data_IF_049951538384
#
_entry.id   IF_049951538384
#
_cell.length_a   1.000
_cell.length_b   1.000
_cell.length_c   1.000
_cell.angle_alpha   90.00
_cell.angle_beta   90.00
_cell.angle_gamma   90.00
#
_symmetry.space_group_name_H-M   'P 1'
#
loop_
_entity.id
_entity.type
_entity.pdbx_description
1 polymer ?
#
# COMPACT_ATOMS: atom_id res chain seq x y z
N UNK A 1 -52.83 -3.97 4.22
CA UNK A 1 -51.64 -3.06 5.29
C UNK A 1 -50.35 -4.11 3.96
N UNK A 2 -49.65 -3.08 3.99
CA UNK A 2 -48.15 -3.74 3.25
C UNK A 2 -47.03 -4.01 3.54
N UNK A 3 -46.25 -5.08 3.50
CA UNK A 3 -45.12 -4.76 3.82
C UNK A 3 -44.25 -5.99 2.25
N UNK A 4 -43.61 -5.37 1.18
CA UNK A 4 -42.74 -6.26 0.73
C UNK A 4 -41.20 -7.13 1.31
N UNK A 5 -40.96 -8.33 1.65
CA UNK A 5 -39.83 -8.61 2.42
C UNK A 5 -38.83 -9.25 1.07
N UNK A 6 -37.93 -8.14 1.23
CA UNK A 6 -36.78 -8.63 0.58
C UNK A 6 -36.38 -9.87 0.16
N UNK A 7 -36.19 -10.65 -0.99
CA UNK A 7 -35.49 -11.83 -1.18
C UNK A 7 -34.40 -11.40 -2.44
N UNK A 8 -33.23 -11.08 -2.03
CA UNK A 8 -31.95 -10.65 -3.08
C UNK A 8 -31.65 -12.27 -3.35
N UNK A 9 -31.47 -12.11 -4.77
CA UNK A 9 -30.87 -13.24 -5.38
C UNK A 9 -29.60 -13.06 -5.06
N UNK A 10 -29.26 -14.60 -4.81
CA UNK A 10 -27.82 -14.65 -4.60
C UNK A 10 -26.72 -15.58 -5.81
N UNK A 11 -26.75 -14.15 -6.90
CA UNK A 11 -25.93 -14.43 -7.87
C UNK A 11 -24.52 -14.99 -7.36
N UNK A 12 -24.34 -15.75 -7.58
CA UNK A 12 -22.65 -16.20 -7.64
C UNK A 12 -21.97 -15.74 -8.77
N UNK A 13 -21.37 -14.58 -8.67
CA UNK A 13 -20.67 -13.95 -9.88
C UNK A 13 -19.27 -14.64 -10.14
N UNK A 14 -19.73 -15.63 -11.53
CA UNK A 14 -17.97 -16.04 -11.87
C UNK A 14 -16.95 -14.93 -11.65
N UNK A 15 -16.18 -15.51 -11.20
CA UNK A 15 -14.45 -14.95 -11.31
C UNK A 15 -13.87 -15.32 -12.94
N UNK A 16 -14.10 -15.04 -13.74
CA UNK A 16 -13.07 -15.15 -14.45
C UNK A 16 -11.94 -14.75 -14.50
N UNK A 17 -10.96 -15.12 -14.59
CA UNK A 17 -9.70 -14.42 -14.57
C UNK A 17 -9.09 -13.99 -16.02
N UNK A 18 -9.11 -13.09 -16.14
CA UNK A 18 -8.64 -12.50 -17.31
C UNK A 18 -7.09 -12.43 -17.78
N UNK A 19 -6.47 -12.91 -19.20
CA UNK A 19 -5.51 -13.14 -19.21
C UNK A 19 -4.41 -12.18 -19.93
N UNK A 20 -4.77 -11.41 -18.95
CA UNK A 20 -3.41 -10.15 -19.30
C UNK A 20 -3.29 -9.26 -18.18
N UNK A 21 -2.11 -9.63 -17.41
CA UNK A 21 -1.36 -8.63 -16.63
C UNK A 21 -2.27 -7.01 -16.06
N UNK A 22 -3.51 -7.40 -14.99
CA UNK A 22 -4.38 -6.66 -14.46
C UNK A 22 -3.78 -7.36 -12.81
N UNK A 23 -2.86 -6.34 -12.10
CA UNK A 23 -2.67 -6.59 -10.45
C UNK A 23 -3.82 -6.93 -10.38
N UNK A 24 -3.68 -7.64 -9.25
CA UNK A 24 -5.13 -8.39 -8.52
C UNK A 24 -5.85 -7.71 -7.46
N UNK A 25 -5.63 -6.11 -7.69
CA UNK A 25 -6.21 -5.78 -6.44
C UNK A 25 -7.35 -4.43 -7.44
N UNK A 26 -8.91 -5.28 -7.45
CA UNK A 26 -9.45 -4.04 -7.87
C UNK A 26 -9.77 -2.97 -7.01
N UNK A 27 -10.32 -1.61 -7.41
CA UNK A 27 -10.81 -0.79 -6.72
C UNK A 27 -10.43 -0.66 -5.83
N UNK A 28 -9.53 0.65 -5.00
CA UNK A 28 -9.43 0.27 -3.53
C UNK A 28 -10.38 0.84 -3.10
N UNK A 29 -10.81 0.17 -1.55
CA UNK A 29 -12.08 0.64 -0.86
C UNK A 29 -12.03 1.56 -0.10
N UNK A 30 -10.68 2.20 0.62
CA UNK A 30 -10.70 3.73 0.97
C UNK A 30 -8.80 4.08 0.55
N UNK A 31 -9.22 5.59 0.20
CA UNK A 31 -8.71 6.52 -0.23
C UNK A 31 -7.11 6.30 1.31
N UNK A 32 -6.17 5.70 0.32
CA UNK A 32 -4.33 6.02 1.48
C UNK A 32 -4.11 7.29 2.09
N UNK A 33 -3.85 7.45 2.71
CA UNK A 33 -2.89 8.24 3.20
C UNK A 33 -1.66 8.43 2.79
N UNK A 34 -1.45 8.75 1.43
CA UNK A 34 -0.21 8.80 0.40
C UNK A 34 0.01 9.80 0.39
N UNK A 35 0.84 10.53 0.35
CA UNK A 35 1.42 11.87 -0.56
C UNK A 35 2.89 11.29 -1.10
N UNK A 36 3.06 11.40 -2.14
CA UNK A 36 3.97 11.38 -3.30
C UNK A 36 4.78 12.91 -3.75
N UNK A 37 5.95 12.61 -3.64
CA UNK A 37 6.79 13.68 -4.77
C UNK A 37 6.85 13.50 -6.02
N UNK A 38 6.38 14.66 -6.85
CA UNK A 38 7.00 14.47 -7.92
C UNK A 38 8.51 13.74 -8.72
N UNK A 39 8.39 13.08 -9.93
CA UNK A 39 9.59 12.14 -10.14
C UNK A 39 10.61 12.75 -10.25
N UNK A 40 10.64 14.28 -11.24
CA UNK A 40 11.98 15.23 -11.52
C UNK A 40 12.68 15.46 -10.34
N UNK A 41 12.19 15.16 -9.07
CA UNK A 41 13.36 14.98 -7.77
C UNK A 41 14.15 14.50 -7.59
N UNK A 42 15.42 14.41 -8.78
CA UNK A 42 15.87 12.94 -8.88
C UNK A 42 17.18 12.88 -8.13
N UNK A 43 16.96 13.60 -6.86
CA UNK A 43 18.13 13.48 -5.84
C UNK A 43 17.68 13.74 -4.24
N UNK A 44 16.80 12.99 -3.89
CA UNK A 44 16.07 12.60 -2.84
C UNK A 44 15.55 11.43 -2.29
N UNK A 45 16.29 10.88 -0.99
CA UNK A 45 16.52 9.17 -0.35
C UNK A 45 14.71 9.20 -0.06
N UNK A 46 13.79 9.53 -0.60
CA UNK A 46 12.41 9.47 -0.07
C UNK A 46 11.66 9.62 -1.23
N UNK A 47 10.61 8.99 -1.67
CA UNK A 47 9.48 8.81 -3.26
C UNK A 47 8.26 9.63 -2.52
N UNK A 48 8.15 9.54 -0.99
CA UNK A 48 7.21 10.29 -0.20
C UNK A 48 6.74 9.44 1.08
N UNK A 49 5.88 9.58 1.53
CA UNK A 49 5.33 9.46 3.16
C UNK A 49 3.91 8.87 2.71
N UNK A 50 3.70 7.72 3.59
CA UNK A 50 2.39 6.92 3.85
C UNK A 50 2.01 6.92 5.70
N UNK A 51 1.15 7.41 5.47
CA UNK A 51 0.53 7.34 7.23
C UNK A 51 -0.34 5.86 7.36
N UNK A 52 0.14 5.12 7.43
CA UNK A 52 -1.26 3.99 7.57
C UNK A 52 -2.07 4.03 8.72
N UNK A 53 -3.36 4.04 8.12
CA UNK A 53 -4.61 4.29 9.58
C UNK A 53 -4.71 3.23 10.79
N UNK A 54 -3.69 2.04 10.16
CA UNK A 54 -4.12 0.70 11.57
C UNK A 54 -2.60 0.04 11.37
N UNK A 55 -2.68 -0.54 12.36
CA UNK A 55 -1.11 -1.65 12.78
C UNK A 55 -1.29 -2.58 12.09
N UNK A 56 -2.06 -2.98 11.09
CA UNK A 56 -2.27 -3.92 10.31
C UNK A 56 -1.66 -3.29 8.83
N UNK A 57 -0.39 -3.29 8.79
CA UNK A 57 0.04 -2.41 7.20
C UNK A 57 -0.36 -3.83 6.14
N UNK A 58 -0.11 -5.13 6.23
CA UNK A 58 -0.77 -5.85 5.08
C UNK A 58 -2.25 -5.59 4.97
N UNK A 59 -3.12 -5.28 5.86
CA UNK A 59 -4.53 -4.95 5.98
C UNK A 59 -4.46 -3.75 4.79
N UNK A 60 -3.62 -2.58 5.07
CA UNK A 60 -3.48 -1.70 4.22
C UNK A 60 -2.70 -1.33 3.03
N UNK A 61 -2.26 -2.18 2.72
CA UNK A 61 -0.89 -2.47 1.73
C UNK A 61 -2.11 -2.89 0.44
N UNK A 62 -3.06 -3.08 0.15
CA UNK A 62 -3.64 -3.36 -1.00
C UNK A 62 -4.11 -2.31 -1.50
N UNK A 63 -4.62 -1.21 -0.61
CA UNK A 63 -5.25 0.10 -0.47
C UNK A 63 -4.01 0.84 -1.51
N UNK A 64 -3.12 0.46 -0.75
CA UNK A 64 -1.56 1.43 -1.25
C UNK A 64 -0.93 0.80 -2.28
N UNK A 65 -1.07 -0.29 -2.82
CA UNK A 65 -0.59 -0.68 -3.83
C UNK A 65 -1.31 -0.32 -5.14
N UNK A 66 -2.83 -0.17 -4.96
CA UNK A 66 -3.39 0.42 -6.01
C UNK A 66 -3.33 1.44 -6.50
N UNK A 67 -2.53 2.48 -5.24
CA UNK A 67 -2.63 3.67 -5.94
C UNK A 67 -1.50 4.09 -6.20
N UNK A 68 -0.83 2.93 -6.21
CA UNK A 68 0.77 3.15 -6.75
C UNK A 68 0.73 2.44 -8.44
N UNK A 69 0.21 1.46 -8.66
CA UNK A 69 0.17 0.73 -9.98
C UNK A 69 0.37 2.03 -10.96
N UNK A 70 -0.33 3.29 -11.07
CA UNK A 70 -0.73 4.42 -11.58
C UNK A 70 0.97 4.50 -12.10
N UNK A 71 1.50 4.91 -11.16
CA UNK A 71 3.18 5.42 -11.03
C UNK A 71 4.01 4.50 -10.80
N UNK A 72 4.42 3.26 -10.33
CA UNK A 72 5.27 2.20 -10.38
C UNK A 72 5.20 0.71 -11.46
N UNK A 73 3.70 0.99 -11.93
CA UNK A 73 3.98 -0.25 -12.63
C UNK A 73 3.26 -1.16 -11.59
N UNK A 74 3.10 -2.48 -12.18
CA UNK A 74 2.62 -4.01 -11.55
C UNK A 74 4.13 -4.06 -10.33
N UNK A 75 3.11 -4.24 -8.98
CA UNK A 75 4.10 -4.38 -8.17
C UNK A 75 4.84 -5.77 -8.00
N UNK A 76 5.78 -5.89 -8.00
CA UNK A 76 6.30 -7.43 -7.50
C UNK A 76 6.89 -7.60 -6.30
N UNK A 77 7.32 -6.56 -5.52
CA UNK A 77 7.90 -6.99 -4.38
C UNK A 77 7.61 -5.77 -3.41
N UNK A 78 7.78 -5.89 -2.00
CA UNK A 78 7.85 -5.32 -0.51
C UNK A 78 8.75 -5.28 0.40
N UNK A 79 9.92 -4.34 0.13
CA UNK A 79 10.62 -4.91 1.71
C UNK A 79 10.28 -3.63 2.83
N UNK A 80 9.86 -4.57 4.36
CA UNK A 80 9.67 -3.34 5.28
C UNK A 80 10.13 -4.15 6.28
N UNK A 81 10.08 -3.55 7.61
CA UNK A 81 9.84 -4.62 8.46
C UNK A 81 8.72 -4.57 9.41
N UNK A 82 8.29 -5.40 8.80
CA UNK A 82 6.88 -6.26 9.06
C UNK A 82 6.63 -6.06 10.53
N UNK A 83 5.66 -5.70 11.17
CA UNK A 83 5.15 -6.11 12.46
C UNK A 83 4.70 -7.93 12.53
N UNK A 84 4.79 -8.15 13.75
CA UNK A 84 4.05 -9.32 14.00
C UNK A 84 2.96 -9.66 13.42
N UNK A 85 1.75 -8.82 14.02
CA UNK A 85 0.56 -9.03 13.06
C UNK A 85 0.18 -8.56 11.61
N UNK A 86 1.32 -7.79 11.13
CA UNK A 86 1.24 -8.16 9.51
C UNK A 86 1.54 -9.34 9.19
N UNK A 87 3.07 -9.83 9.57
CA UNK A 87 3.46 -11.09 8.91
C UNK A 87 2.36 -12.40 9.23
N UNK A 88 2.01 -12.03 10.11
CA UNK A 88 0.41 -12.78 10.49
C UNK A 88 -0.93 -12.72 9.27
N UNK A 89 -1.01 -11.99 9.52
CA UNK A 89 -2.17 -11.66 7.99
C UNK A 89 -1.54 -12.04 6.69
N UNK A 90 -0.23 -11.70 6.30
CA UNK A 90 0.08 -11.56 5.15
C UNK A 90 0.37 -13.75 5.01
N UNK A 91 0.30 -14.20 5.96
CA UNK A 91 0.61 -16.11 5.97
C UNK A 91 -1.29 -16.46 5.57
N UNK A 92 -1.86 -15.84 5.99
CA UNK A 92 -3.44 -15.94 5.25
C UNK A 92 -4.34 -15.45 4.55
N UNK A 93 -3.83 -14.41 3.92
CA UNK A 93 -4.32 -13.78 2.77
C UNK A 93 -3.78 -14.42 1.42
N UNK A 94 -4.70 -14.60 0.27
CA UNK A 94 -4.37 -15.46 -0.91
C UNK A 94 -2.72 -14.80 -1.63
N UNK A 95 -2.62 -15.44 -2.78
CA UNK A 95 -1.45 -15.50 -3.14
C UNK A 95 -1.98 -13.98 -4.18
N UNK A 96 -1.51 -12.85 -3.99
CA UNK A 96 -1.67 -11.86 -4.67
C UNK A 96 -0.52 -11.62 -5.74
N UNK A 97 0.70 -12.23 -5.92
CA UNK A 97 1.56 -12.28 -6.68
C UNK A 97 2.51 -10.89 -6.37
N UNK A 98 2.87 -10.56 -5.09
CA UNK A 98 3.12 -9.70 -4.26
C UNK A 98 4.06 -10.23 -3.32
N UNK A 99 5.77 -10.18 -3.51
CA UNK A 99 6.48 -10.69 -2.65
C UNK A 99 6.99 -9.92 -1.29
N UNK A 100 6.50 -10.47 0.08
CA UNK A 100 6.60 -9.57 0.95
C UNK A 100 7.48 -9.75 1.75
N UNK A 101 8.65 -9.41 1.95
CA UNK A 101 10.19 -9.56 2.35
C UNK A 101 10.96 -8.93 3.77
N UNK A 102 11.37 -9.31 4.86
CA UNK A 102 11.86 -8.64 5.47
C UNK A 102 13.03 -7.22 5.13
N UNK A 103 13.21 -6.31 5.87
CA UNK A 103 14.19 -5.23 5.44
C UNK A 103 15.57 -5.56 5.03
N UNK A 104 15.77 -5.02 3.84
CA UNK A 104 17.47 -5.04 3.38
C UNK A 104 18.73 -4.72 4.19
N UNK A 105 19.83 -5.23 4.41
CA UNK A 105 20.57 -4.73 5.25
C UNK A 105 20.55 -3.57 5.69
N UNK A 106 20.82 -2.49 4.25
CA UNK A 106 21.30 -0.79 4.25
C UNK A 106 19.58 -0.03 4.02
N UNK A 107 18.90 -1.05 4.46
CA UNK A 107 16.83 -0.51 4.21
C UNK A 107 16.84 0.56 5.82
N UNK A 108 16.52 1.86 5.09
CA UNK A 108 16.60 2.67 6.55
C UNK A 108 15.58 2.31 7.38
N UNK A 109 15.76 2.62 8.89
CA UNK A 109 14.26 2.36 9.59
C UNK A 109 12.98 3.03 9.65
N UNK A 110 11.60 2.63 9.34
CA UNK A 110 10.66 3.11 9.14
C UNK A 110 10.56 3.35 7.35
N UNK A 111 11.35 3.37 6.45
CA UNK A 111 11.45 2.97 4.92
C UNK A 111 10.94 2.38 4.22
N UNK A 112 10.09 1.87 3.73
CA UNK A 112 9.31 0.85 2.77
C UNK A 112 10.30 1.18 1.80
N UNK A 113 10.64 -0.22 1.08
CA UNK A 113 10.68 0.05 -0.85
C UNK A 113 9.82 -0.91 -1.11
N UNK A 114 9.12 -0.19 -2.17
CA UNK A 114 8.40 -1.03 -3.07
C UNK A 114 8.62 -1.25 -4.57
N UNK A 115 8.95 -2.03 -4.87
CA UNK A 115 9.52 -2.82 -6.05
C UNK A 115 8.25 -3.01 -7.30
N UNK A 116 8.36 -2.52 -8.68
CA UNK A 116 7.67 -2.83 -9.56
C UNK A 116 8.19 -3.05 -10.77
N UNK A 117 7.52 -2.67 -12.05
CA UNK A 117 8.19 -2.67 -13.43
C UNK A 117 8.95 -1.83 -13.76
N UNK A 118 9.65 -0.92 -13.05
CA UNK A 118 10.66 0.12 -12.79
C UNK A 118 11.80 -0.57 -12.33
N UNK A 119 12.91 -0.09 -12.89
CA UNK A 119 14.24 -0.65 -12.49
C UNK A 119 14.54 -0.02 -10.87
N UNK A 120 13.61 0.92 -10.51
CA UNK A 120 14.18 1.79 -9.19
C UNK A 120 13.06 1.38 -8.70
N UNK A 121 13.23 1.12 -6.71
CA UNK A 121 12.30 0.99 -6.01
C UNK A 121 12.00 2.52 -5.59
N UNK A 122 10.57 2.49 -5.50
CA UNK A 122 9.68 3.34 -4.63
C UNK A 122 9.87 3.35 -3.57
N UNK A 123 10.55 4.56 -2.85
CA UNK A 123 11.12 4.64 -1.74
C UNK A 123 10.43 5.21 -0.26
N UNK A 124 9.78 4.57 0.52
CA UNK A 124 7.93 5.43 0.84
C UNK A 124 8.69 5.55 2.70
N UNK A 125 8.66 6.82 3.10
CA UNK A 125 8.35 6.81 4.50
C UNK A 125 6.93 6.49 5.59
N UNK A 126 6.96 5.54 5.98
CA UNK A 126 5.77 4.79 7.03
C UNK A 126 5.73 5.11 8.29
N UNK A 127 5.09 6.69 8.75
CA UNK A 127 4.58 6.98 9.71
C UNK A 127 3.68 6.31 11.25
N UNK A 128 4.26 5.99 11.70
CA UNK A 128 3.28 5.37 12.69
C UNK A 128 2.27 5.28 13.12
N UNK A 129 0.94 4.05 13.10
CA UNK A 129 -0.21 4.93 12.76
C UNK A 129 -0.95 5.39 14.46
N UNK A 130 0.30 5.12 15.53
CA UNK A 130 -0.35 5.66 16.67
C UNK A 130 0.57 6.90 17.04
N UNK A 131 0.91 7.69 15.42
CA UNK A 131 1.55 8.82 16.07
C UNK A 131 0.25 10.13 15.90
N UNK A 132 0.34 10.88 16.82
CA UNK A 132 -0.65 11.87 16.54
C UNK A 132 -0.35 12.87 15.29
N UNK A 133 -2.00 13.12 14.93
CA UNK A 133 -2.29 13.37 13.73
C UNK A 133 -1.11 14.86 13.33
N UNK A 134 -1.06 15.53 14.40
CA UNK A 134 -0.48 17.12 13.91
C UNK A 134 1.15 16.55 13.77
N UNK A 135 1.47 15.59 14.55
CA UNK A 135 2.98 14.63 14.07
C UNK A 135 3.15 14.45 13.45
N UNK A 136 1.80 13.51 12.40
CA UNK A 136 2.38 12.88 11.32
C UNK A 136 1.94 13.78 10.45
N UNK A 137 1.28 14.88 9.96
CA UNK A 137 0.68 16.16 9.46
C UNK A 137 2.00 16.88 9.17
N UNK A 138 3.06 17.46 10.37
CA UNK A 138 4.27 17.91 10.46
C UNK A 138 4.93 17.00 9.43
N UNK A 139 5.30 15.65 10.14
CA UNK A 139 6.59 14.96 9.04
C UNK A 139 6.14 14.75 7.63
N UNK A 140 4.97 14.39 7.48
CA UNK A 140 4.36 14.40 5.75
C UNK A 140 5.17 15.91 5.52
N UNK A 141 4.56 17.20 5.82
CA UNK A 141 4.98 18.74 5.59
C UNK A 141 6.89 18.17 5.03
N UNK A 142 7.00 17.93 5.95
CA UNK A 142 8.35 18.10 6.07
C UNK A 142 9.21 16.77 5.11
N UNK A 143 8.53 16.09 4.98
CA UNK A 143 9.20 15.19 4.18
C UNK A 143 8.94 15.40 2.57
N UNK A 144 7.91 16.40 2.07
CA UNK A 144 7.78 16.97 0.58
C UNK A 144 8.48 17.95 0.20
N UNK A 145 8.23 18.76 1.49
CA UNK A 145 8.91 20.25 1.34
C UNK A 145 10.51 20.48 2.28
N UNK A 146 11.70 19.90 2.08
CA UNK A 146 12.78 20.11 2.86
C UNK A 146 12.88 21.42 3.24
N UNK A 147 13.24 22.03 4.17
CA UNK A 147 13.09 23.64 4.49
C UNK A 147 14.63 24.16 4.38
#
# INVERSE_FOLDING_TARGET
MTTPQHAADHGLGNFSATPGGGQPFDTPTRTPRLLLRERDDAHVDLDGVWWPRTGNLTAELHNLVTALTGRLGETTRITFDWNSLSRWQRRIDGPDGIEVTNPLPHQPLHVMFIYGTGDEPLRLLVIEPNTGRAQAEATIRSTIHPN
#
